data_IF_356958961809
#
_entry.id   IF_356958961809
#
_cell.length_a   1.000
_cell.length_b   1.000
_cell.length_c   1.000
_cell.angle_alpha   90.00
_cell.angle_beta   90.00
_cell.angle_gamma   90.00
#
_symmetry.space_group_name_H-M   'P 1'
#
loop_
_entity.id
_entity.type
_entity.pdbx_description
1 polymer ?
#
# COMPACT_ATOMS: atom_id res chain seq x y z
N UNK A 1 -2.05 1.76 -29.75
CA UNK A 1 -1.73 1.85 -30.99
C UNK A 1 -1.03 2.97 -31.53
N UNK A 2 0.24 2.89 -32.52
CA UNK A 2 -0.08 4.45 -33.13
C UNK A 2 -0.02 4.36 -34.68
N UNK A 3 -1.02 4.81 -35.07
CA UNK A 3 -1.47 5.26 -36.67
C UNK A 3 -0.08 5.88 -36.90
N UNK A 4 0.43 5.50 -38.11
CA UNK A 4 1.76 6.11 -39.04
C UNK A 4 1.24 7.51 -39.87
N UNK A 5 -0.03 7.87 -40.06
CA UNK A 5 -0.52 8.80 -40.73
C UNK A 5 -2.30 8.85 -40.08
N UNK A 6 -3.10 10.33 -39.64
CA UNK A 6 -3.74 10.45 -39.08
C UNK A 6 -5.42 10.04 -40.00
N UNK A 7 -4.67 10.40 -41.45
CA UNK A 7 -6.03 9.91 -42.07
C UNK A 7 -6.28 8.39 -42.42
N UNK A 8 -5.51 7.43 -41.59
CA UNK A 8 -5.64 6.19 -41.57
C UNK A 8 -7.01 5.66 -40.53
N UNK A 9 -6.91 7.16 -39.19
CA UNK A 9 -7.85 6.84 -38.84
C UNK A 9 -9.58 7.44 -39.32
N UNK A 10 -9.89 7.45 -40.36
CA UNK A 10 -10.75 7.96 -41.33
C UNK A 10 -11.69 7.01 -41.63
N UNK A 11 -12.86 6.91 -40.94
CA UNK A 11 -14.05 5.58 -41.25
C UNK A 11 -13.65 4.44 -40.17
N UNK A 12 -12.47 4.49 -39.22
CA UNK A 12 -12.96 3.53 -38.38
C UNK A 12 -13.27 3.85 -37.17
N UNK A 13 -14.04 2.86 -36.06
CA UNK A 13 -14.62 3.17 -34.70
C UNK A 13 -13.47 3.07 -33.85
N UNK A 14 -13.61 3.18 -32.32
CA UNK A 14 -12.98 3.14 -31.27
C UNK A 14 -12.67 1.60 -30.62
N UNK A 15 -13.40 0.86 -31.12
CA UNK A 15 -13.16 -0.27 -31.18
C UNK A 15 -12.02 -1.22 -32.04
N UNK A 16 -11.86 -0.05 -33.59
CA UNK A 16 -10.49 -1.14 -33.99
C UNK A 16 -9.32 -0.41 -33.85
N UNK A 17 -9.48 0.95 -32.50
CA UNK A 17 -7.91 1.16 -32.93
C UNK A 17 -6.84 1.26 -30.73
N UNK A 18 -8.93 0.80 -30.00
CA UNK A 18 -8.54 0.26 -28.44
C UNK A 18 -8.98 -0.47 -28.05
N UNK A 19 -8.66 -1.22 -26.91
CA UNK A 19 -8.83 -2.20 -26.19
C UNK A 19 -10.55 -2.19 -25.67
N UNK A 20 -11.38 -3.03 -25.46
CA UNK A 20 -13.04 -2.48 -25.57
C UNK A 20 -13.08 -1.42 -24.22
N UNK A 21 -12.74 -2.09 -23.03
CA UNK A 21 -12.76 -0.96 -21.98
C UNK A 21 -12.32 0.41 -21.79
N UNK A 22 -11.55 0.62 -22.83
CA UNK A 22 -11.28 1.91 -23.08
C UNK A 22 -11.85 2.82 -24.35
N UNK A 23 -12.40 1.52 -25.41
CA UNK A 23 -13.08 2.31 -26.65
C UNK A 23 -14.26 2.87 -26.01
N UNK A 24 -15.30 1.62 -24.99
CA UNK A 24 -16.57 1.75 -24.68
C UNK A 24 -16.59 3.52 -23.76
N UNK A 25 -15.29 3.77 -23.11
CA UNK A 25 -14.98 5.13 -22.06
C UNK A 25 -15.01 6.06 -22.91
N UNK A 26 -13.93 5.77 -23.92
CA UNK A 26 -14.36 7.05 -25.05
C UNK A 26 -15.53 7.41 -25.69
N UNK A 27 -15.86 6.40 -25.78
CA UNK A 27 -17.52 6.45 -26.67
C UNK A 27 -18.54 7.37 -26.07
N UNK A 28 -18.36 6.66 -25.15
CA UNK A 28 -19.46 7.43 -23.60
C UNK A 28 -18.99 8.47 -23.58
N UNK A 29 -17.56 9.41 -23.11
CA UNK A 29 -17.39 10.68 -23.15
C UNK A 29 -17.62 11.16 -24.23
N UNK A 30 -17.52 11.10 -25.65
CA UNK A 30 -18.02 11.45 -27.14
C UNK A 30 -19.64 11.79 -27.44
N UNK A 31 -20.48 10.53 -26.37
CA UNK A 31 -21.86 10.67 -26.62
C UNK A 31 -22.03 11.84 -25.53
N UNK A 32 -21.39 11.93 -24.17
CA UNK A 32 -21.89 12.92 -23.41
C UNK A 32 -21.81 14.21 -23.28
N UNK A 33 -20.43 14.61 -24.38
CA UNK A 33 -19.92 15.92 -24.59
C UNK A 33 -21.36 16.14 -25.93
N UNK A 34 -21.64 15.39 -26.52
CA UNK A 34 -22.62 15.80 -27.78
C UNK A 34 -23.63 16.34 -27.67
N UNK A 35 -24.08 15.69 -26.02
CA UNK A 35 -26.02 15.28 -25.89
C UNK A 35 -25.68 16.95 -24.75
N UNK A 36 -24.49 17.33 -24.15
CA UNK A 36 -24.65 17.85 -23.30
C UNK A 36 -24.70 19.47 -23.74
N UNK A 37 -23.54 18.97 -24.89
CA UNK A 37 -22.92 20.07 -25.60
C UNK A 37 -22.20 21.03 -24.86
N UNK A 38 -21.67 20.57 -24.23
CA UNK A 38 -20.30 21.05 -22.48
C UNK A 38 -19.25 20.51 -23.21
N UNK A 39 -18.10 21.43 -23.11
CA UNK A 39 -16.99 20.92 -23.16
C UNK A 39 -16.43 19.68 -21.85
N UNK A 40 -16.02 18.55 -21.44
CA UNK A 40 -15.25 17.91 -20.57
C UNK A 40 -14.01 17.17 -20.27
N UNK A 41 -13.63 17.50 -19.37
CA UNK A 41 -12.49 16.71 -18.91
C UNK A 41 -12.27 15.34 -18.21
N UNK A 42 -11.57 14.39 -18.45
CA UNK A 42 -11.37 13.17 -17.80
C UNK A 42 -10.02 12.98 -18.18
N UNK A 43 -9.78 11.89 -16.74
CA UNK A 43 -8.55 11.38 -16.59
C UNK A 43 -8.96 9.83 -16.73
N UNK A 44 -8.21 9.90 -17.80
CA UNK A 44 -8.10 7.72 -17.90
C UNK A 44 -6.46 7.38 -17.98
N UNK A 45 -6.74 5.75 -17.26
CA UNK A 45 -5.65 5.31 -17.22
C UNK A 45 -5.13 3.99 -18.48
N UNK A 46 -4.34 4.35 -19.27
CA UNK A 46 -4.37 3.28 -20.57
C UNK A 46 -3.35 2.50 -20.18
N UNK A 47 -2.80 1.17 -20.28
CA UNK A 47 -2.41 0.02 -20.48
C UNK A 47 -0.92 0.53 -21.42
N UNK A 48 0.54 0.57 -21.31
CA UNK A 48 1.68 0.65 -22.05
C UNK A 48 1.93 -0.24 -21.91
N UNK A 49 2.94 -0.80 -23.02
CA UNK A 49 3.79 -1.68 -23.31
C UNK A 49 5.42 -1.79 -22.36
N UNK A 50 5.04 -0.80 -21.15
CA UNK A 50 5.88 -0.31 -19.68
C UNK A 50 4.91 -0.59 -18.84
N UNK A 51 3.85 -0.81 -18.70
CA UNK A 51 3.40 0.00 -17.00
C UNK A 51 1.78 0.89 -17.49
N UNK A 52 0.94 1.22 -16.74
CA UNK A 52 0.08 2.45 -17.26
C UNK A 52 0.43 3.83 -17.23
N UNK A 53 -0.05 4.43 -18.29
CA UNK A 53 0.15 5.66 -18.35
C UNK A 53 -1.08 6.65 -17.79
N UNK A 54 -1.08 8.16 -17.70
CA UNK A 54 -2.18 8.36 -17.06
C UNK A 54 -2.73 9.79 -17.81
N UNK A 55 -3.74 9.74 -18.73
CA UNK A 55 -4.24 10.59 -19.75
C UNK A 55 -4.65 11.55 -19.15
N UNK A 56 -4.91 12.65 -19.22
CA UNK A 56 -5.55 14.32 -19.38
C UNK A 56 -6.31 14.06 -20.48
N UNK A 57 -7.45 13.75 -20.78
CA UNK A 57 -8.32 13.98 -21.98
C UNK A 57 -9.36 15.09 -22.07
N UNK A 58 -9.45 15.97 -23.13
CA UNK A 58 -9.93 17.03 -22.78
C UNK A 58 -11.00 17.16 -24.52
N UNK A 59 -12.60 17.70 -24.11
CA UNK A 59 -12.91 17.09 -25.62
C UNK A 59 -14.41 17.69 -25.36
N UNK A 60 -14.41 18.98 -25.98
CA UNK A 60 -15.65 19.52 -26.62
C UNK A 60 -16.89 19.20 -27.66
N UNK A 61 -17.59 20.18 -28.13
CA UNK A 61 -18.37 20.11 -29.10
C UNK A 61 -18.18 21.05 -29.97
N UNK A 62 -18.03 20.38 -31.65
CA UNK A 62 -17.86 21.07 -32.90
C UNK A 62 -19.00 21.74 -33.12
N UNK A 63 -19.55 23.10 -33.25
CA UNK A 63 -20.95 23.69 -34.03
C UNK A 63 -20.88 24.14 -35.15
N UNK A 64 -21.63 24.07 -35.93
CA UNK A 64 -21.42 24.95 -37.13
C UNK A 64 -21.81 26.51 -37.09
N UNK A 65 -21.93 27.56 -37.62
CA UNK A 65 -22.47 28.51 -38.48
C UNK A 65 -23.60 28.76 -37.34
N UNK A 66 -24.56 27.99 -38.00
CA UNK A 66 -25.35 28.08 -37.29
C UNK A 66 -26.10 27.02 -35.85
N UNK A 67 -25.05 26.92 -35.17
CA UNK A 67 -25.15 26.34 -33.93
C UNK A 67 -25.77 24.89 -33.97
N UNK A 68 -25.72 24.19 -35.02
CA UNK A 68 -25.81 23.05 -35.44
C UNK A 68 -24.78 21.93 -35.30
N UNK A 69 -24.51 20.65 -34.45
CA UNK A 69 -23.60 19.77 -33.78
C UNK A 69 -22.95 18.98 -34.93
N UNK A 70 -21.68 19.50 -34.95
CA UNK A 70 -20.86 18.80 -36.32
C UNK A 70 -19.88 17.48 -36.03
N UNK A 71 -19.91 17.48 -34.30
CA UNK A 71 -19.19 16.86 -33.82
C UNK A 71 -18.23 17.02 -32.37
N UNK A 72 -17.18 16.36 -32.27
CA UNK A 72 -16.44 16.75 -30.97
C UNK A 72 -15.03 16.96 -31.46
N UNK A 73 -13.93 17.53 -31.08
CA UNK A 73 -12.74 18.17 -31.22
C UNK A 73 -12.29 17.30 -29.28
N UNK A 74 -11.13 17.21 -29.77
CA UNK A 74 -10.33 16.86 -28.33
C UNK A 74 -8.91 16.49 -28.41
N UNK A 75 -8.19 16.72 -27.22
CA UNK A 75 -6.94 16.07 -27.11
C UNK A 75 -6.71 15.61 -25.69
N UNK A 76 -5.80 14.70 -25.79
CA UNK A 76 -5.12 13.76 -24.74
C UNK A 76 -3.98 14.18 -24.41
N UNK A 77 -2.85 14.82 -23.41
CA UNK A 77 -1.87 14.89 -22.14
C UNK A 77 -1.98 13.96 -21.76
N UNK A 78 -0.95 13.15 -21.92
CA UNK A 78 0.02 12.81 -20.12
C UNK A 78 0.37 13.14 -19.29
N UNK A 79 0.00 12.88 -18.27
CA UNK A 79 -0.14 13.56 -16.58
C UNK A 79 0.76 12.76 -15.59
N UNK A 80 1.55 11.44 -16.35
CA UNK A 80 2.18 10.68 -15.56
C UNK A 80 2.90 11.14 -14.62
N UNK A 81 3.23 12.05 -15.43
CA UNK A 81 4.89 12.48 -14.23
C UNK A 81 4.66 13.47 -13.53
N UNK A 82 3.50 14.64 -13.29
CA UNK A 82 2.51 15.27 -12.53
C UNK A 82 2.18 14.52 -11.64
N UNK A 83 1.46 13.12 -12.15
CA UNK A 83 0.65 12.65 -10.96
C UNK A 83 1.92 11.80 -10.35
N UNK A 84 2.72 11.20 -10.38
CA UNK A 84 4.05 10.92 -9.76
C UNK A 84 4.45 12.05 -8.70
N UNK A 85 4.80 13.24 -8.98
CA UNK A 85 5.24 14.33 -8.93
C UNK A 85 4.20 14.63 -7.14
N UNK A 86 3.17 14.79 -7.35
CA UNK A 86 1.92 15.11 -6.64
C UNK A 86 1.89 13.83 -5.74
N UNK A 87 2.01 12.26 -6.28
CA UNK A 87 2.11 11.74 -4.86
C UNK A 87 3.53 11.49 -4.36
N UNK A 88 4.08 11.32 -4.48
CA UNK A 88 5.68 11.70 -4.03
C UNK A 88 5.70 12.52 -2.82
N UNK A 89 5.11 14.25 -3.30
CA UNK A 89 4.79 15.42 -2.63
C UNK A 89 4.06 14.87 -1.06
N UNK A 90 2.78 14.01 -1.50
CA UNK A 90 1.98 13.97 -0.76
C UNK A 90 2.66 12.89 0.83
N UNK A 91 2.98 11.58 -0.43
CA UNK A 91 4.09 10.51 1.09
C UNK A 91 4.99 11.76 1.70
N UNK A 92 5.89 12.61 0.99
CA UNK A 92 6.73 13.25 1.82
C UNK A 92 6.25 13.93 2.61
N UNK A 93 4.89 14.84 2.92
CA UNK A 93 4.07 15.67 4.33
C UNK A 93 3.61 14.93 4.98
N UNK A 94 3.23 13.37 4.54
CA UNK A 94 2.85 12.50 5.24
C UNK A 94 4.11 11.61 6.49
N UNK A 95 5.08 11.57 6.03
CA UNK A 95 6.45 11.37 6.45
C UNK A 95 7.08 12.11 7.31
N UNK A 96 7.20 13.00 6.74
CA UNK A 96 7.30 14.69 8.21
C UNK A 96 6.35 15.04 9.11
N UNK A 97 4.96 14.29 9.19
CA UNK A 97 4.19 15.02 10.00
C UNK A 97 3.85 13.64 10.93
N UNK A 98 4.69 12.90 10.27
CA UNK A 98 4.97 11.24 11.25
C UNK A 98 5.95 11.39 12.11
N UNK A 99 7.06 11.67 11.40
CA UNK A 99 8.22 12.22 12.30
C UNK A 99 8.57 13.40 13.25
N UNK A 100 7.64 14.12 12.82
CA UNK A 100 7.26 15.63 14.05
C UNK A 100 6.67 14.57 14.73
N UNK A 101 5.42 13.64 14.81
CA UNK A 101 4.82 13.20 16.17
C UNK A 101 5.78 12.20 16.45
N UNK A 102 6.44 11.86 16.06
CA UNK A 102 7.61 10.75 16.81
C UNK A 102 8.18 11.64 17.76
N UNK A 103 9.19 12.21 17.46
CA UNK A 103 10.15 13.21 17.68
C UNK A 103 9.76 14.02 18.96
N UNK A 104 8.41 14.14 19.00
CA UNK A 104 8.08 14.68 20.27
C UNK A 104 7.25 13.84 21.47
N UNK A 105 7.64 12.80 21.08
CA UNK A 105 7.44 11.67 22.25
C UNK A 105 8.92 11.53 22.24
N UNK A 106 9.76 11.02 21.04
CA UNK A 106 10.90 10.84 22.17
C UNK A 106 11.72 12.03 23.05
N UNK A 107 10.87 13.00 22.72
CA UNK A 107 11.86 14.78 23.34
C UNK A 107 11.03 14.13 25.05
N UNK A 108 9.78 13.69 25.06
CA UNK A 108 8.99 13.43 26.32
C UNK A 108 10.11 12.13 26.96
N UNK A 109 11.00 11.58 26.65
CA UNK A 109 11.66 10.28 27.22
C UNK A 109 10.73 9.22 27.21
N UNK A 110 9.34 9.07 26.32
CA UNK A 110 8.87 7.79 26.17
C UNK A 110 9.72 6.24 25.68
N UNK A 111 9.39 5.74 26.19
CA UNK A 111 10.06 4.15 26.00
C UNK A 111 9.54 3.44 24.33
N UNK A 112 10.45 2.78 24.58
CA UNK A 112 10.16 1.96 23.12
C UNK A 112 8.94 1.38 22.95
N UNK A 113 8.57 0.61 23.67
CA UNK A 113 7.07 0.42 23.75
C UNK A 113 5.80 1.42 23.74
N UNK A 114 5.95 2.36 24.28
CA UNK A 114 5.12 3.53 24.18
C UNK A 114 4.92 3.79 22.64
N UNK A 115 6.27 3.73 22.03
CA UNK A 115 6.37 4.81 20.86
C UNK A 115 5.96 3.74 19.24
N UNK A 116 5.97 2.75 19.98
CA UNK A 116 5.49 1.19 19.05
C UNK A 116 4.06 1.51 18.67
N UNK A 117 3.49 1.41 20.54
CA UNK A 117 1.90 1.30 20.83
C UNK A 117 1.30 2.54 19.83
N UNK A 118 2.16 3.60 20.02
CA UNK A 118 1.87 5.38 19.84
C UNK A 118 1.34 4.84 17.90
N UNK A 119 3.09 4.58 17.25
CA UNK A 119 2.70 4.14 15.79
C UNK A 119 1.71 3.26 15.41
N UNK A 120 1.50 2.04 16.22
CA UNK A 120 0.45 1.00 15.63
C UNK A 120 -0.55 2.06 15.78
N UNK A 121 -1.24 3.27 16.70
CA UNK A 121 -2.19 3.85 16.76
C UNK A 121 -2.93 4.11 15.58
N UNK A 122 -1.68 5.26 14.64
CA UNK A 122 -1.39 6.12 13.98
C UNK A 122 -1.79 4.91 12.61
N UNK A 123 -1.11 3.65 12.64
CA UNK A 123 -1.71 3.18 11.40
C UNK A 123 -3.04 2.42 11.21
N UNK A 124 -3.41 2.50 12.28
CA UNK A 124 -4.90 1.60 12.68
C UNK A 124 -5.78 3.21 12.17
N UNK A 125 -5.73 4.00 12.81
CA UNK A 125 -6.48 5.58 12.36
C UNK A 125 -6.09 5.53 10.48
N UNK A 126 -5.21 6.12 9.94
CA UNK A 126 -4.39 5.89 8.52
C UNK A 126 -4.85 5.17 7.70
N UNK A 127 -5.25 3.55 8.12
CA UNK A 127 -5.32 2.67 7.96
C UNK A 127 -7.20 2.16 7.43
N UNK A 128 -7.85 3.11 8.75
CA UNK A 128 -9.14 2.62 8.91
C UNK A 128 -9.65 1.30 9.31
N UNK A 129 -7.98 0.52 10.05
CA UNK A 129 -8.35 -0.87 10.25
C UNK A 129 -8.41 -1.30 11.94
N UNK A 130 -8.88 -2.46 12.30
CA UNK A 130 -9.59 -2.60 13.64
C UNK A 130 -8.60 -2.79 14.52
N UNK A 131 -7.74 -3.92 14.32
CA UNK A 131 -6.58 -4.26 15.01
C UNK A 131 -5.52 -4.87 13.90
N UNK A 132 -4.36 -4.82 15.00
CA UNK A 132 -3.09 -5.16 14.14
C UNK A 132 -1.79 -4.99 15.05
N UNK A 133 -0.62 -5.52 14.29
CA UNK A 133 0.58 -5.15 15.26
C UNK A 133 1.84 -4.69 14.83
N UNK A 134 2.86 -4.29 15.16
CA UNK A 134 3.78 -4.00 14.77
C UNK A 134 4.92 -4.90 15.14
N UNK A 135 6.04 -5.40 14.59
CA UNK A 135 6.85 -6.88 14.79
C UNK A 135 7.83 -6.63 14.30
N UNK A 136 9.32 -6.76 15.26
CA UNK A 136 10.63 -6.64 14.57
C UNK A 136 10.71 -7.99 13.84
N UNK A 137 11.49 -8.47 13.14
CA UNK A 137 12.09 -9.47 12.38
C UNK A 137 13.60 -9.41 12.59
N UNK A 138 14.01 -10.60 13.01
CA UNK A 138 15.64 -10.84 13.45
C UNK A 138 15.71 -12.14 12.75
N UNK A 139 17.41 -12.16 12.24
CA UNK A 139 17.72 -13.27 11.63
C UNK A 139 18.65 -13.95 12.31
N UNK A 140 18.66 -15.05 12.94
CA UNK A 140 19.51 -15.94 13.35
C UNK A 140 20.60 -16.21 12.43
N UNK A 141 22.23 -16.36 13.72
CA UNK A 141 23.26 -16.58 12.95
C UNK A 141 23.00 -17.77 11.63
N UNK A 142 22.04 -18.56 11.58
CA UNK A 142 21.24 -19.79 10.83
C UNK A 142 20.37 -19.24 9.85
N UNK A 143 20.22 -17.64 9.68
CA UNK A 143 19.59 -17.32 8.74
C UNK A 143 18.07 -17.51 8.90
N UNK A 144 17.65 -17.90 10.27
CA UNK A 144 16.27 -18.65 10.25
C UNK A 144 15.35 -17.17 10.64
N UNK A 145 14.46 -16.82 10.52
CA UNK A 145 13.61 -15.45 10.72
C UNK A 145 13.10 -15.74 12.14
N UNK A 146 13.11 -14.95 13.15
CA UNK A 146 12.26 -14.76 14.20
C UNK A 146 11.73 -13.10 14.61
N UNK A 147 10.38 -13.50 14.29
CA UNK A 147 9.38 -12.43 14.91
C UNK A 147 9.77 -11.47 16.35
N UNK A 148 9.79 -11.27 16.95
CA UNK A 148 9.71 -10.10 18.15
C UNK A 148 8.34 -9.19 17.83
N UNK A 149 7.72 -9.42 18.78
CA UNK A 149 6.66 -8.52 18.58
C UNK A 149 6.68 -7.17 19.27
N UNK A 150 6.45 -6.01 19.09
CA UNK A 150 7.03 -4.70 19.60
C UNK A 150 5.63 -3.82 19.90
N UNK A 151 4.61 -4.34 18.65
CA UNK A 151 3.47 -3.67 19.71
C UNK A 151 1.85 -4.59 19.24
N UNK A 152 1.07 -4.73 19.73
CA UNK A 152 -0.08 -5.30 19.30
C UNK A 152 -1.50 -4.90 20.07
N UNK A 153 -2.70 -5.18 19.60
CA UNK A 153 -3.46 -4.71 19.77
C UNK A 153 -4.18 -5.92 20.42
N UNK A 154 -5.47 -6.60 20.11
CA UNK A 154 -6.55 -7.47 20.75
C UNK A 154 -6.23 -8.65 20.84
N UNK A 155 -6.26 -8.79 19.38
CA UNK A 155 -5.78 -10.02 18.66
C UNK A 155 -4.81 -10.74 18.95
N UNK A 156 -4.23 -11.74 19.16
CA UNK A 156 -2.61 -12.56 19.23
C UNK A 156 -2.56 -12.96 17.50
N UNK A 157 -1.65 -12.35 16.74
CA UNK A 157 -1.77 -12.77 15.65
C UNK A 157 -0.63 -13.98 15.62
N UNK A 158 0.07 -14.03 16.13
CA UNK A 158 1.21 -14.97 15.95
C UNK A 158 0.72 -16.19 16.74
N UNK A 159 0.07 -15.78 17.67
CA UNK A 159 -1.06 -17.52 18.10
C UNK A 159 -1.83 -18.14 17.14
N UNK A 160 -3.08 -17.05 16.71
CA UNK A 160 -3.85 -17.36 16.03
C UNK A 160 -3.60 -17.67 14.25
N UNK A 161 -2.77 -17.10 13.74
CA UNK A 161 -2.50 -17.03 12.22
C UNK A 161 -0.99 -17.15 11.86
N UNK A 162 -0.51 -18.45 12.36
CA UNK A 162 1.12 -18.82 12.16
C UNK A 162 1.34 -18.67 10.42
N UNK A 163 0.05 -19.37 9.78
CA UNK A 163 0.41 -18.97 8.40
C UNK A 163 0.80 -17.97 7.49
N UNK A 164 -0.11 -16.92 8.14
CA UNK A 164 -0.13 -15.43 7.74
C UNK A 164 1.68 -15.12 7.88
N UNK A 165 1.72 -15.21 8.90
CA UNK A 165 3.32 -14.93 9.53
C UNK A 165 4.43 -15.79 8.40
N UNK A 166 4.17 -16.97 8.74
CA UNK A 166 5.01 -17.65 8.37
C UNK A 166 5.14 -17.36 6.57
N UNK A 167 4.01 -17.27 5.62
CA UNK A 167 3.85 -16.51 4.52
C UNK A 167 5.01 -15.24 4.16
N UNK A 168 4.52 -14.43 5.20
CA UNK A 168 5.11 -13.25 5.38
C UNK A 168 6.46 -13.12 5.68
N UNK A 169 7.41 -13.83 6.50
CA UNK A 169 8.36 -14.11 6.08
C UNK A 169 9.27 -14.77 5.34
N UNK A 170 8.43 -15.42 4.85
CA UNK A 170 9.01 -15.79 2.95
C UNK A 170 9.58 -15.39 2.19
N UNK A 171 8.30 -13.93 2.29
CA UNK A 171 8.46 -12.74 1.16
C UNK A 171 9.67 -12.17 1.37
N UNK A 172 10.30 -12.42 2.24
CA UNK A 172 12.39 -11.55 1.97
C UNK A 172 12.83 -11.65 0.72
N UNK A 173 12.16 -12.85 0.03
CA UNK A 173 12.73 -12.63 -1.30
C UNK A 173 11.99 -11.77 -3.15
N UNK A 174 10.84 -11.82 -2.31
CA UNK A 174 9.72 -11.14 -3.20
C UNK A 174 9.41 -9.72 -3.02
N UNK A 175 9.75 -8.86 -1.99
CA UNK A 175 9.38 -7.57 -1.22
C UNK A 175 10.49 -6.57 -1.92
N UNK A 176 10.08 -5.68 -2.82
CA UNK A 176 10.99 -4.55 -2.88
C UNK A 176 11.41 -3.10 -2.25
N UNK A 177 10.40 -3.12 -1.62
CA UNK A 177 10.37 -1.71 -0.72
C UNK A 177 9.09 -2.09 0.59
N UNK A 178 9.62 -1.34 1.28
CA UNK A 178 9.10 -0.90 2.15
C UNK A 178 7.17 -1.08 2.36
N UNK A 179 6.37 -1.56 2.82
CA UNK A 179 5.07 -1.62 2.91
C UNK A 179 4.37 -2.18 1.78
N UNK A 180 4.99 -3.07 1.10
CA UNK A 180 4.59 -3.69 0.12
C UNK A 180 3.78 -5.15 0.89
N UNK A 181 2.86 -5.38 0.53
CA UNK A 181 2.00 -6.61 0.91
C UNK A 181 2.73 -7.94 0.59
N UNK A 182 2.92 -8.88 1.54
CA UNK A 182 3.76 -9.87 1.56
C UNK A 182 2.84 -11.02 1.73
N UNK A 183 1.83 -10.92 2.55
CA UNK A 183 0.96 -11.78 3.26
C UNK A 183 -0.81 -11.40 3.23
N UNK A 184 -1.36 -12.17 2.80
CA UNK A 184 -2.82 -11.68 3.20
C UNK A 184 -3.54 -12.85 3.52
N UNK A 185 -4.65 -12.90 4.58
CA UNK A 185 -5.75 -13.97 4.27
C UNK A 185 -7.34 -13.28 5.10
N UNK A 186 -8.54 -13.97 4.44
CA UNK A 186 -9.75 -13.62 4.45
C UNK A 186 -10.09 -13.53 5.89
N UNK A 187 -10.78 -13.02 6.92
CA UNK A 187 -11.52 -13.03 7.97
C UNK A 187 -12.53 -13.84 7.68
N UNK A 188 -12.73 -15.23 8.84
CA UNK A 188 -13.39 -16.23 9.07
C UNK A 188 -15.41 -15.61 8.84
N UNK A 189 -15.96 -15.85 7.91
CA UNK A 189 -17.32 -15.85 7.51
C UNK A 189 -17.32 -13.68 8.13
N UNK A 190 -16.55 -13.33 7.47
CA UNK A 190 -16.56 -11.40 7.20
C UNK A 190 -16.20 -10.91 6.30
N UNK A 191 -16.31 -9.99 5.48
CA UNK A 191 -16.35 -9.02 4.61
C UNK A 191 -14.78 -8.63 4.19
N UNK A 192 -13.88 -8.67 5.58
CA UNK A 192 -12.50 -8.16 5.79
C UNK A 192 -11.33 -9.12 5.56
N UNK A 193 -10.45 -8.31 5.89
CA UNK A 193 -8.94 -9.42 5.57
C UNK A 193 -7.69 -8.75 6.25
N UNK A 194 -7.32 -9.77 6.90
CA UNK A 194 -5.84 -9.69 6.90
C UNK A 194 -4.75 -9.19 6.33
N UNK A 195 -3.94 -8.61 6.59
CA UNK A 195 -2.94 -8.26 5.63
C UNK A 195 -1.62 -7.59 6.34
N UNK A 196 -0.33 -8.58 5.93
CA UNK A 196 0.93 -8.37 6.20
C UNK A 196 1.66 -7.28 5.29
N UNK A 197 2.48 -6.16 6.28
CA UNK A 197 3.41 -5.57 5.10
C UNK A 197 4.28 -5.45 5.53
N UNK A 198 5.76 -5.82 4.62
CA UNK A 198 6.95 -5.80 4.80
C UNK A 198 7.61 -4.75 5.07
N UNK A 199 8.52 -4.34 5.96
CA UNK A 199 9.44 -3.17 6.53
C UNK A 199 10.94 -3.88 5.92
N UNK A 200 10.64 -3.03 5.23
CA UNK A 200 12.82 -3.42 4.10
C UNK A 200 13.47 -1.98 4.89
N UNK A 201 14.75 -2.70 4.85
CA UNK A 201 15.99 -2.11 4.86
C UNK A 201 17.49 -2.62 5.02
N UNK A 202 18.11 -1.73 3.72
CA UNK A 202 18.83 -2.41 2.89
C UNK A 202 18.63 -3.88 1.91
N UNK A 203 17.82 -3.60 1.70
CA UNK A 203 16.99 -5.10 1.15
C UNK A 203 16.63 -6.02 1.67
N UNK A 204 16.47 -6.03 2.98
CA UNK A 204 16.25 -7.00 4.35
C UNK A 204 14.92 -6.80 4.61
N UNK A 205 14.48 -7.94 4.94
CA UNK A 205 12.89 -7.72 5.80
C UNK A 205 13.30 -7.71 7.25
N UNK A 206 13.18 -6.19 7.74
CA UNK A 206 13.63 -6.29 9.23
C UNK A 206 12.52 -6.01 10.20
N UNK A 207 11.49 -6.04 9.21
CA UNK A 207 9.48 -5.93 10.69
C UNK A 207 9.10 -6.15 9.23
N UNK A 208 8.15 -5.98 10.45
CA UNK A 208 6.35 -6.61 9.88
C UNK A 208 5.22 -5.92 10.44
N UNK A 209 4.37 -5.29 10.06
CA UNK A 209 3.02 -4.72 10.19
C UNK A 209 2.20 -5.44 9.92
N UNK A 210 1.31 -6.10 10.53
CA UNK A 210 0.16 -6.45 10.25
C UNK A 210 -0.99 -5.56 10.88
N UNK A 211 -2.33 -5.71 9.89
CA UNK A 211 -3.38 -4.57 9.81
C UNK A 211 -4.36 -5.58 9.48
N UNK A 212 -5.73 -5.18 10.43
CA UNK A 212 -7.09 -6.35 10.25
C UNK A 212 -7.96 -5.28 9.75
N UNK A 213 -8.60 -5.28 8.43
CA UNK A 213 -9.55 -4.10 7.54
C UNK A 213 -10.87 -5.40 7.85
N UNK A 214 -11.83 -4.16 8.09
CA UNK A 214 -13.35 -4.80 8.48
C UNK A 214 -14.43 -5.33 7.01
N UNK A 215 -13.40 -4.44 5.72
CA UNK A 215 -13.56 -4.75 4.72
C UNK A 215 -12.38 -5.21 3.59
N UNK A 216 -12.78 -5.89 2.34
CA UNK A 216 -11.37 -5.93 1.79
C UNK A 216 -10.70 -4.45 1.44
N UNK A 217 -9.34 -5.12 1.24
CA UNK A 217 -8.28 -3.98 0.68
C UNK A 217 -8.78 -3.37 -0.56
N UNK A 218 -8.77 -1.42 -0.20
CA UNK A 218 -8.56 -1.03 -1.58
C UNK A 218 -7.28 -1.17 -2.72
N UNK A 219 -7.24 -1.10 -3.25
CA UNK A 219 -6.26 -1.66 -4.57
C UNK A 219 -4.95 -0.91 -4.27
N UNK A 220 -4.92 0.26 -3.91
CA UNK A 220 -4.02 0.82 -3.53
C UNK A 220 -3.77 1.18 -2.11
N UNK A 221 -2.41 1.13 -1.06
CA UNK A 221 -2.45 1.53 0.20
C UNK A 221 -2.99 3.11 0.26
N UNK A 222 -2.97 3.39 1.18
CA UNK A 222 -2.74 5.10 1.03
C UNK A 222 -1.44 5.17 1.52
N UNK A 223 -1.17 6.87 1.04
CA UNK A 223 0.27 7.26 0.97
C UNK A 223 0.68 7.09 2.48
N UNK A 224 -0.01 7.83 3.51
CA UNK A 224 0.18 7.76 4.47
C UNK A 224 0.48 6.45 5.84
N UNK A 225 -0.13 5.46 5.33
CA UNK A 225 0.43 4.29 5.43
C UNK A 225 1.88 3.51 5.34
N UNK A 226 2.19 3.71 4.00
CA UNK A 226 2.91 3.55 3.47
C UNK A 226 4.20 4.37 3.96
N UNK A 227 3.92 5.78 4.31
CA UNK A 227 4.85 6.82 4.85
C UNK A 227 4.82 6.43 6.69
N UNK A 228 4.06 5.98 7.09
CA UNK A 228 4.21 5.30 8.59
C UNK A 228 5.09 4.19 9.03
N UNK A 229 4.75 2.91 7.86
CA UNK A 229 5.42 1.59 7.32
C UNK A 229 7.35 2.04 7.27
N UNK A 230 7.12 3.07 6.51
CA UNK A 230 8.58 3.58 6.13
C UNK A 230 9.52 3.82 7.16
N UNK A 231 8.62 4.89 8.19
CA UNK A 231 9.22 5.13 9.20
C UNK A 231 9.41 4.57 10.46
N UNK A 232 8.85 3.46 10.48
CA UNK A 232 8.77 2.25 11.56
C UNK A 232 10.61 2.07 10.90
N UNK A 233 10.86 1.12 9.67
CA UNK A 233 12.24 0.84 9.20
C UNK A 233 12.97 2.19 9.93
N UNK A 234 13.18 3.51 9.99
CA UNK A 234 14.41 4.11 10.37
C UNK A 234 14.23 4.40 11.93
N UNK A 235 13.23 3.97 12.65
CA UNK A 235 13.18 4.17 13.75
C UNK A 235 13.43 2.88 14.96
N UNK A 236 13.19 1.39 14.21
CA UNK A 236 13.91 0.20 14.42
C UNK A 236 15.20 0.31 14.98
N UNK A 237 16.25 0.81 14.23
CA UNK A 237 17.81 0.51 14.63
C UNK A 237 17.84 1.60 15.73
N UNK A 238 17.25 2.84 16.09
CA UNK A 238 17.49 3.64 16.90
C UNK A 238 16.74 3.37 18.08
N UNK A 239 15.93 2.61 18.41
CA UNK A 239 15.12 2.40 19.63
C UNK A 239 16.02 0.95 20.57
N UNK A 240 16.74 0.59 19.13
CA UNK A 240 17.45 -1.52 19.91
C UNK A 240 18.46 -0.59 20.48
N UNK A 241 18.87 0.27 19.78
CA UNK A 241 20.29 1.05 20.60
C UNK A 241 20.09 1.34 22.12
N UNK A 242 19.14 2.37 22.01
CA UNK A 242 18.52 2.76 23.09
C UNK A 242 18.01 1.54 24.41
N UNK A 243 17.32 0.60 23.74
CA UNK A 243 16.74 -0.29 24.52
C UNK A 243 17.53 -1.47 25.36
N UNK A 244 18.78 -1.43 24.61
CA UNK A 244 19.51 -2.50 24.78
C UNK A 244 20.27 -2.22 26.16
N UNK A 245 20.03 -0.96 26.94
CA UNK A 245 20.78 -0.93 28.28
C UNK A 245 19.94 -1.39 29.55
N UNK A 246 18.85 -1.90 29.20
CA UNK A 246 17.88 -2.06 30.40
C UNK A 246 17.15 -3.35 30.47
N UNK A 247 17.41 -4.36 29.69
CA UNK A 247 17.11 -5.73 29.67
C UNK A 247 18.20 -7.29 29.59
N UNK A 248 18.70 -6.98 31.04
CA UNK A 248 19.81 -8.35 31.68
C UNK A 248 18.87 -9.12 32.23
N UNK A 249 17.49 -10.13 31.42
CA UNK A 249 17.00 -10.48 32.46
C UNK A 249 16.48 -11.39 31.62
N UNK A 250 17.14 -12.78 31.70
CA UNK A 250 16.76 -14.16 30.70
C UNK A 250 15.79 -14.59 31.44
N UNK A 251 14.71 -14.28 30.56
CA UNK A 251 13.63 -15.88 31.36
C UNK A 251 13.33 -16.61 30.48
N UNK A 252 14.54 -17.99 30.89
CA UNK A 252 14.38 -19.24 30.08
C UNK A 252 12.55 -19.77 30.21
N UNK A 253 11.78 -20.20 29.32
CA UNK A 253 10.73 -20.81 29.59
C UNK A 253 10.78 -22.24 30.18
N UNK A 254 10.58 -22.15 31.15
CA UNK A 254 10.12 -23.30 32.21
C UNK A 254 10.24 -24.59 31.11
N UNK A 255 10.85 -26.24 31.39
CA UNK A 255 11.11 -27.08 30.45
C UNK A 255 9.95 -27.47 31.60
N UNK A 256 8.79 -28.32 31.88
CA UNK A 256 8.06 -28.89 32.40
C UNK A 256 8.54 -30.48 31.79
N UNK A 257 9.54 -31.28 32.88
CA UNK A 257 10.05 -32.80 32.17
C UNK A 257 9.07 -33.72 32.71
N UNK A 258 8.11 -33.90 31.27
CA UNK A 258 7.37 -35.24 31.39
C UNK A 258 8.18 -36.16 30.77
N UNK A 259 8.65 -36.71 32.08
CA UNK A 259 9.14 -38.34 31.62
C UNK A 259 9.20 -38.91 33.06
N UNK A 260 7.91 -40.03 32.33
CA UNK A 260 8.39 -41.45 32.94
C UNK A 260 6.44 -41.91 34.21
N UNK A 261 5.82 -42.57 34.03
CA UNK A 261 6.09 -44.04 34.07
C UNK A 261 5.27 -44.77 32.90
N UNK A 262 5.66 -45.55 31.92
CA UNK A 262 4.66 -46.95 31.66
C UNK A 262 5.00 -47.83 32.69
N UNK A 263 4.04 -48.57 32.75
CA UNK A 263 3.43 -50.29 33.11
C UNK A 263 4.24 -50.90 34.19
N UNK A 264 3.39 -51.47 35.07
CA UNK A 264 3.17 -52.52 35.24
C UNK A 264 1.80 -52.87 35.43
#
# INVERSE_FOLDING_TARGET
GGLNDPDEACGLQDHDLWPTDCADAYRADDIEVLNSRLPRCSESFVASGTGSICLEVWKAPVLDENGELLGTVGFARDISERKRGEQALERSREQLAMLGRLQARFIRGESGEALFAAMLDILLDLAGASDGFIAEVMHDPRHEPQVNLLACRDTDWLGAHPELIDEALQADRSAQESGAVVASAALDGQPGERVCFAVMSDRRLVGLVGLEFPRALPDACCPGVQAAISTFGLILPAVRQHGGAAHGGTRQPRQESLHGQHVA
#
